data_IF_123422000622
#
_entry.id   IF_123422000622
#
_cell.length_a   1.000
_cell.length_b   1.000
_cell.length_c   1.000
_cell.angle_alpha   90.00
_cell.angle_beta   90.00
_cell.angle_gamma   90.00
#
_symmetry.space_group_name_H-M   'P 1'
#
loop_
_entity.id
_entity.type
_entity.pdbx_description
1 polymer ?
#
# COMPACT_ATOMS: atom_id res chain seq x y z
N UNK A 1 6.10 -25.54 -7.54
CA UNK A 1 4.60 -25.21 -8.15
C UNK A 1 5.02 -25.10 -9.94
N UNK A 2 3.92 -25.46 -10.71
CA UNK A 2 4.09 -25.46 -12.07
C UNK A 2 3.73 -24.30 -12.49
N UNK A 3 3.93 -23.37 -12.87
CA UNK A 3 3.72 -21.26 -12.97
C UNK A 3 2.86 -21.59 -14.44
N UNK A 4 1.90 -21.16 -14.27
CA UNK A 4 1.18 -21.03 -15.59
C UNK A 4 1.68 -19.27 -16.14
N UNK A 5 1.90 -19.19 -17.85
CA UNK A 5 2.35 -18.11 -18.40
C UNK A 5 1.25 -17.42 -18.90
N UNK A 6 0.25 -16.39 -18.36
CA UNK A 6 -0.40 -15.81 -18.85
C UNK A 6 -0.12 -15.03 -20.16
N UNK A 7 -0.53 -14.69 -20.46
CA UNK A 7 -0.19 -13.93 -22.02
C UNK A 7 -1.38 -12.96 -22.93
N UNK A 8 -1.68 -12.00 -23.10
CA UNK A 8 -0.01 -11.00 -23.33
C UNK A 8 0.13 -10.51 -21.30
N UNK A 9 1.77 -10.58 -21.45
CA UNK A 9 2.14 -10.40 -20.07
C UNK A 9 1.41 -9.04 -19.30
N UNK A 10 0.92 -8.21 -20.22
CA UNK A 10 0.26 -7.12 -19.79
C UNK A 10 -1.22 -6.97 -18.77
N UNK A 11 -1.44 -8.27 -18.81
CA UNK A 11 -3.03 -8.68 -18.03
C UNK A 11 -2.77 -9.09 -16.76
N UNK A 12 -1.54 -9.15 -16.26
CA UNK A 12 -1.19 -9.63 -14.93
C UNK A 12 -0.91 -8.75 -13.41
N UNK A 13 -1.96 -8.63 -12.73
CA UNK A 13 -2.02 -7.57 -11.84
C UNK A 13 -2.90 -8.35 -10.84
N UNK A 14 -1.33 -8.47 -9.84
CA UNK A 14 -1.47 -9.29 -8.60
C UNK A 14 -1.42 -8.02 -7.77
N UNK A 15 -2.62 -7.51 -7.97
CA UNK A 15 -2.89 -5.86 -6.52
C UNK A 15 -2.91 -6.55 -5.64
N UNK A 16 -2.59 -5.43 -4.24
CA UNK A 16 -1.53 -5.79 -2.87
C UNK A 16 -2.83 -6.71 -2.46
N UNK A 17 -2.72 -8.07 -1.63
CA UNK A 17 -3.59 -8.36 -0.55
C UNK A 17 -2.85 -8.22 1.15
N UNK A 18 -4.29 -8.41 1.46
CA UNK A 18 -3.55 -8.54 2.62
C UNK A 18 -4.57 -9.52 3.72
N UNK A 19 -3.83 -10.25 3.90
CA UNK A 19 -4.42 -11.69 4.85
C UNK A 19 -4.20 -11.52 6.07
N UNK A 20 -4.87 -12.11 7.17
CA UNK A 20 -4.98 -11.77 8.55
C UNK A 20 -5.13 -13.67 9.15
N UNK A 21 -4.25 -13.92 9.43
CA UNK A 21 -3.34 -15.86 10.01
C UNK A 21 -3.87 -15.10 11.55
N UNK A 22 -4.98 -15.71 12.38
CA UNK A 22 -5.69 -15.39 13.30
C UNK A 22 -4.57 -16.33 14.27
N UNK A 23 -4.52 -17.56 14.17
CA UNK A 23 -3.93 -18.17 14.89
C UNK A 23 -2.26 -17.77 15.72
N UNK A 24 -1.50 -16.90 14.70
CA UNK A 24 -0.64 -15.91 15.04
C UNK A 24 -0.51 -14.45 15.13
N UNK A 25 -2.24 -13.94 14.98
CA UNK A 25 -2.29 -12.72 15.29
C UNK A 25 -2.01 -11.59 14.32
N UNK A 26 -1.22 -12.46 12.78
CA UNK A 26 -0.69 -11.41 12.17
C UNK A 26 -1.24 -11.47 11.13
N UNK A 27 -1.04 -9.82 10.66
CA UNK A 27 -1.20 -9.43 8.95
C UNK A 27 -0.74 -9.80 8.15
N UNK A 28 -0.73 -10.14 7.18
CA UNK A 28 0.64 -10.31 5.93
C UNK A 28 0.03 -9.33 4.92
N UNK A 29 1.11 -8.47 4.72
CA UNK A 29 0.81 -7.35 3.44
C UNK A 29 1.77 -7.23 2.59
N UNK A 30 1.17 -7.65 1.05
CA UNK A 30 2.60 -7.07 0.02
C UNK A 30 2.91 -5.63 0.12
N UNK A 31 3.04 -4.85 -1.32
CA UNK A 31 3.36 -3.78 -1.45
C UNK A 31 2.49 -2.70 -0.87
N UNK A 32 1.57 -2.90 0.05
CA UNK A 32 0.85 -1.47 1.02
C UNK A 32 1.85 -0.67 1.87
N UNK A 33 2.20 -1.48 2.88
CA UNK A 33 2.67 -0.59 3.98
C UNK A 33 3.78 -1.36 4.16
N UNK A 34 5.35 -0.92 4.61
CA UNK A 34 6.61 -0.66 4.96
C UNK A 34 6.65 -0.77 6.05
N UNK A 35 7.65 -1.62 6.93
CA UNK A 35 8.01 -1.48 7.87
C UNK A 35 9.38 -1.40 8.25
N UNK A 36 9.81 -0.46 8.53
CA UNK A 36 11.39 -0.06 8.47
C UNK A 36 12.07 -0.41 10.09
N UNK A 37 12.11 -1.58 10.38
CA UNK A 37 12.99 -2.04 12.10
C UNK A 37 14.27 -0.87 11.88
N UNK A 38 14.99 -1.14 10.65
CA UNK A 38 15.95 -0.67 10.88
C UNK A 38 17.01 0.18 9.48
N UNK A 39 16.21 0.95 9.06
CA UNK A 39 16.39 1.12 7.61
C UNK A 39 17.84 2.23 7.26
N UNK A 40 18.25 1.37 6.40
CA UNK A 40 19.85 2.23 5.95
C UNK A 40 19.88 3.57 6.32
N UNK A 41 21.13 4.26 6.03
CA UNK A 41 21.55 5.25 6.13
C UNK A 41 20.80 6.30 5.52
N UNK A 42 20.46 5.92 3.88
CA UNK A 42 20.18 6.52 2.91
C UNK A 42 18.55 6.89 3.03
N UNK A 43 17.76 5.62 3.76
CA UNK A 43 17.03 5.68 3.53
C UNK A 43 15.89 6.54 5.15
N UNK A 44 16.84 6.44 6.34
CA UNK A 44 17.05 7.84 6.91
C UNK A 44 16.82 9.41 6.71
N UNK A 45 18.25 9.64 5.87
CA UNK A 45 17.77 11.17 5.12
C UNK A 45 16.61 10.94 4.43
N UNK A 46 15.72 10.25 3.81
CA UNK A 46 14.58 10.43 3.56
C UNK A 46 13.31 10.36 3.83
N UNK A 47 13.59 10.43 5.69
CA UNK A 47 12.77 10.57 6.53
C UNK A 47 12.12 9.10 6.82
N UNK A 48 12.39 7.84 6.87
CA UNK A 48 12.48 6.43 7.61
C UNK A 48 12.77 6.48 8.82
N UNK A 49 12.30 6.28 9.39
CA UNK A 49 12.75 6.19 11.25
C UNK A 49 12.52 4.58 11.98
N UNK A 50 13.43 4.49 12.42
CA UNK A 50 13.76 3.16 13.09
C UNK A 50 12.60 2.71 13.71
N UNK A 51 11.77 1.74 13.53
CA UNK A 51 10.35 0.63 14.10
C UNK A 51 9.66 1.81 13.78
N UNK A 52 10.08 2.48 12.49
CA UNK A 52 8.27 3.55 11.48
C UNK A 52 7.83 2.83 10.79
N UNK A 53 6.52 3.27 10.53
CA UNK A 53 5.71 2.49 9.17
C UNK A 53 5.48 3.76 7.98
N UNK A 54 5.36 3.31 7.24
CA UNK A 54 4.80 4.18 6.20
C UNK A 54 4.12 3.53 5.13
N UNK A 55 3.58 3.93 4.06
CA UNK A 55 2.43 3.69 3.08
C UNK A 55 3.94 3.45 1.69
N UNK A 56 3.66 2.42 1.06
CA UNK A 56 4.58 2.14 -0.29
C UNK A 56 4.33 3.47 -1.24
N UNK A 57 5.73 4.02 -1.98
CA UNK A 57 5.81 5.31 -2.35
C UNK A 57 4.91 5.33 -3.49
N UNK A 58 3.99 4.06 -4.20
CA UNK A 58 3.25 3.22 -5.10
C UNK A 58 1.54 4.23 -4.88
N UNK A 59 1.78 4.52 -3.77
CA UNK A 59 0.35 5.25 -3.02
C UNK A 59 0.32 6.62 -3.82
N UNK A 60 1.48 7.50 -4.28
CA UNK A 60 1.05 9.00 -4.71
C UNK A 60 1.08 8.93 -6.22
N UNK A 61 1.20 7.67 -7.06
CA UNK A 61 1.04 7.26 -8.35
C UNK A 61 0.58 6.54 -8.53
N UNK A 62 0.92 4.81 -8.92
CA UNK A 62 -0.03 3.58 -9.50
C UNK A 62 -1.15 3.22 -8.53
N UNK A 63 -0.58 3.16 -7.24
CA UNK A 63 -1.09 2.33 -6.24
C UNK A 63 -2.42 2.71 -5.88
N UNK A 64 -2.96 3.35 -6.33
CA UNK A 64 -4.74 3.97 -6.47
C UNK A 64 -5.10 4.51 -7.57
N UNK A 65 -6.27 4.03 -8.22
CA UNK A 65 -7.20 4.90 -9.09
C UNK A 65 -6.88 6.55 -9.31
N UNK A 66 -6.66 6.68 -10.29
CA UNK A 66 -6.40 8.25 -10.72
C UNK A 66 -8.17 9.36 -10.10
N UNK A 67 -8.61 8.91 -9.46
CA UNK A 67 -9.88 9.10 -9.30
C UNK A 67 -9.86 9.78 -7.74
N UNK A 68 -11.03 11.15 -7.74
CA UNK A 68 -10.39 11.78 -6.40
C UNK A 68 -10.63 11.49 -5.20
N UNK A 69 -11.76 9.89 -5.53
CA UNK A 69 -12.62 9.31 -4.23
C UNK A 69 -11.44 8.12 -3.61
N UNK A 70 -10.85 7.54 -4.98
CA UNK A 70 -9.78 6.43 -4.30
C UNK A 70 -8.96 6.93 -3.32
N UNK A 71 -8.59 7.26 -2.99
CA UNK A 71 -7.62 7.87 -1.49
C UNK A 71 -8.81 7.65 -0.48
N UNK A 72 -9.67 8.06 -0.30
CA UNK A 72 -10.98 8.23 0.76
C UNK A 72 -11.28 6.86 0.99
N UNK A 73 -11.64 6.03 0.00
CA UNK A 73 -11.83 4.64 -0.39
C UNK A 73 -10.73 3.87 0.35
N UNK A 74 -9.69 3.62 -0.13
CA UNK A 74 -8.76 3.30 -0.04
C UNK A 74 -8.27 3.41 2.09
N UNK A 75 -8.47 4.85 2.95
CA UNK A 75 -8.20 5.13 4.55
C UNK A 75 -9.61 4.61 4.67
N UNK A 76 -11.57 4.41 4.22
CA UNK A 76 -11.87 3.81 5.06
C UNK A 76 -11.81 2.53 4.88
N UNK A 77 -11.35 1.88 3.99
CA UNK A 77 -11.25 0.10 3.45
C UNK A 77 -10.31 -0.43 4.50
N UNK A 78 -8.85 0.53 5.22
CA UNK A 78 -8.16 0.16 5.72
C UNK A 78 -8.48 0.14 7.29
N UNK A 79 -9.37 1.03 7.44
CA UNK A 79 -9.93 1.66 8.90
C UNK A 79 -10.97 0.32 9.09
N UNK A 80 -11.44 -0.11 8.53
CA UNK A 80 -12.35 -1.07 8.58
C UNK A 80 -11.68 -2.21 9.06
N UNK A 81 -10.29 -2.72 7.88
CA UNK A 81 -9.73 -3.90 8.67
C UNK A 81 -8.86 -3.79 9.77
N UNK A 82 -8.90 -2.27 10.43
CA UNK A 82 -8.73 -2.41 11.91
C UNK A 82 -9.40 -2.33 12.70
N UNK A 83 -11.27 -2.00 12.46
CA UNK A 83 -11.91 -2.61 12.57
C UNK A 83 -12.61 -4.36 13.39
N UNK A 84 -12.31 -4.87 12.40
CA UNK A 84 -12.69 -6.30 11.68
C UNK A 84 -11.65 -7.04 12.43
N UNK A 85 -10.12 -6.82 12.15
CA UNK A 85 -9.20 -7.36 12.27
C UNK A 85 -8.24 -7.30 13.49
N UNK A 86 -8.46 -8.49 14.58
CA UNK A 86 -7.06 -8.09 15.85
C UNK A 86 -5.77 -8.74 15.74
N UNK A 87 -4.81 -7.91 14.56
CA UNK A 87 -3.97 -8.61 14.32
C UNK A 87 -2.72 -7.87 15.65
N UNK A 88 -2.09 -8.80 16.04
CA UNK A 88 -0.82 -7.99 16.93
C UNK A 88 0.07 -7.96 16.26
N UNK A 89 0.23 -8.42 14.61
CA UNK A 89 2.00 -8.44 14.20
C UNK A 89 1.66 -7.77 12.79
N UNK A 90 2.60 -7.74 11.81
CA UNK A 90 2.29 -6.94 10.68
C UNK A 90 3.78 -7.60 9.72
N UNK A 91 3.18 -8.60 9.07
CA UNK A 91 4.37 -9.28 7.95
C UNK A 91 4.44 -8.35 7.04
N UNK A 92 5.39 -7.30 6.67
CA UNK A 92 5.12 -7.06 5.23
C UNK A 92 6.12 -7.15 4.00
N UNK A 93 6.20 -7.53 3.15
CA UNK A 93 6.31 -8.26 1.55
C UNK A 93 8.21 -6.96 1.73
N UNK A 94 8.07 -5.76 1.87
CA UNK A 94 9.32 -4.98 1.85
C UNK A 94 9.53 -4.72 3.51
N UNK A 95 10.71 -4.46 3.29
CA UNK A 95 12.16 -4.28 5.05
C UNK A 95 11.77 -5.37 6.23
N UNK A 96 10.54 -5.86 6.68
CA UNK A 96 10.80 -6.63 7.83
C UNK A 96 9.12 -6.63 8.26
N UNK A 97 9.68 -7.61 9.42
CA UNK A 97 8.16 -7.53 10.13
C UNK A 97 7.72 -7.13 11.76
N UNK A 98 7.40 -6.49 12.01
CA UNK A 98 6.83 -6.29 13.32
C UNK A 98 6.49 -6.53 14.17
N UNK A 99 6.66 -7.66 15.12
CA UNK A 99 6.52 -8.41 16.19
C UNK A 99 5.47 -7.56 17.36
N UNK A 100 4.02 -7.14 17.54
CA UNK A 100 3.24 -6.75 18.81
C UNK A 100 3.28 -5.14 18.35
N UNK A 101 2.02 -4.89 18.99
CA UNK A 101 1.23 -3.57 18.29
C UNK A 101 1.41 -2.77 17.64
N UNK A 102 1.49 -3.65 16.16
CA UNK A 102 0.84 -3.73 14.99
C UNK A 102 -0.30 -2.56 14.75
N UNK A 103 -1.36 -3.29 15.06
CA UNK A 103 -2.55 -2.50 14.82
C UNK A 103 -2.45 -1.25 15.39
N UNK A 104 -2.25 -0.65 16.38
CA UNK A 104 -2.09 0.52 16.73
C UNK A 104 -0.85 1.63 16.01
N UNK A 105 -0.03 1.17 15.78
CA UNK A 105 0.98 1.74 14.51
C UNK A 105 0.21 2.06 13.53
N UNK A 106 -0.31 0.82 12.46
CA UNK A 106 -1.18 1.21 10.93
C UNK A 106 -2.42 2.26 11.81
N UNK A 107 -3.05 1.85 12.99
CA UNK A 107 -4.12 3.27 12.82
C UNK A 107 -3.15 4.92 12.92
N UNK A 108 -2.15 4.49 13.65
CA UNK A 108 -1.53 6.00 13.45
C UNK A 108 -1.11 6.40 12.47
N UNK A 109 -0.84 5.44 11.54
CA UNK A 109 0.00 5.30 10.04
C UNK A 109 -1.00 5.87 9.54
N UNK A 110 -2.62 5.65 9.19
CA UNK A 110 -3.39 6.23 8.62
C UNK A 110 -4.23 7.57 9.32
N UNK A 111 -3.98 7.86 10.75
CA UNK A 111 -4.06 9.20 11.36
C UNK A 111 -2.94 10.28 10.95
N UNK A 112 -1.83 10.24 10.74
CA UNK A 112 -0.89 10.89 10.14
C UNK A 112 -0.76 10.99 8.60
N UNK A 113 -1.74 9.49 8.02
CA UNK A 113 -2.07 9.98 6.67
C UNK A 113 -3.15 10.69 6.03
N UNK A 114 -3.76 11.57 6.89
CA UNK A 114 -5.24 12.18 6.59
C UNK A 114 -4.83 13.18 5.63
N UNK A 115 -3.42 14.06 5.79
CA UNK A 115 -3.35 14.73 4.85
C UNK A 115 -2.51 14.65 3.39
N UNK A 116 -1.96 13.62 3.61
CA UNK A 116 -1.53 12.99 2.02
C UNK A 116 -2.88 12.39 1.22
N UNK A 117 -4.09 11.71 2.28
CA UNK A 117 -5.34 11.31 1.14
C UNK A 117 -6.25 12.71 0.40
N UNK A 118 -5.72 13.97 1.52
CA UNK A 118 -6.70 14.96 0.96
C UNK A 118 -6.00 15.83 -0.26
N UNK A 119 -4.34 15.43 -0.54
CA UNK A 119 -3.01 16.00 -1.16
C UNK A 119 -3.67 14.80 -2.47
N UNK A 120 -3.65 13.54 -2.36
CA UNK A 120 -3.88 13.09 -3.16
C UNK A 120 -5.22 13.43 -4.48
N UNK A 121 -6.59 13.26 -3.38
CA UNK A 121 -8.03 13.46 -3.61
C UNK A 121 -7.14 14.96 -4.55
N UNK A 122 -6.97 16.04 -4.16
CA UNK A 122 -7.41 17.13 -4.96
C UNK A 122 -6.22 17.31 -6.04
N UNK A 123 -5.41 16.39 -6.12
CA UNK A 123 -4.52 16.61 -7.48
C UNK A 123 -5.19 15.36 -8.14
N UNK A 124 -5.86 14.68 -7.86
CA UNK A 124 -7.20 13.62 -8.96
C UNK A 124 -7.93 14.49 -9.45
N UNK A 125 -8.78 14.92 -8.37
CA UNK A 125 -9.56 16.17 -9.17
C UNK A 125 -9.03 16.87 -9.98
N UNK A 126 -8.15 17.75 -10.37
CA UNK A 126 -7.54 18.72 -11.14
C UNK A 126 -7.08 17.45 -11.87
N UNK A 127 -6.51 16.36 -11.99
CA UNK A 127 -6.04 15.95 -13.48
C UNK A 127 -7.43 15.44 -13.70
N UNK A 128 -8.47 15.54 -13.26
CA UNK A 128 -9.36 14.57 -13.87
C UNK A 128 -11.12 15.06 -13.34
N UNK A 129 -11.27 16.74 -13.78
CA UNK A 129 -12.75 17.33 -13.34
C UNK A 129 -14.30 16.13 -13.51
N UNK A 130 -13.95 15.59 -14.35
CA UNK A 130 -15.20 14.81 -15.03
C UNK A 130 -15.34 13.72 -14.18
N UNK A 131 -14.03 13.19 -13.02
CA UNK A 131 -14.39 11.84 -12.67
C UNK A 131 -14.16 10.60 -13.52
N UNK A 132 -14.38 10.41 -14.47
CA UNK A 132 -14.18 9.21 -15.59
C UNK A 132 -13.19 8.17 -15.25
N UNK A 133 -13.35 6.98 -15.29
CA UNK A 133 -12.17 6.20 -15.16
C UNK A 133 -11.56 6.61 -16.11
N UNK A 134 -10.27 7.47 -16.37
CA UNK A 134 -9.25 7.28 -17.01
C UNK A 134 -8.32 6.24 -17.10
N UNK A 135 -8.90 5.07 -17.72
CA UNK A 135 -8.54 4.12 -18.66
C UNK A 135 -6.48 4.43 -18.81
N UNK A 136 -5.87 4.75 -17.70
CA UNK A 136 -4.21 4.48 -17.82
C UNK A 136 -3.76 3.33 -18.76
N UNK A 137 -3.45 3.06 -19.88
CA UNK A 137 -2.73 1.84 -20.30
C UNK A 137 -2.00 1.42 -19.38
N UNK A 138 -2.23 0.76 -18.93
CA UNK A 138 -1.76 -0.20 -17.14
C UNK A 138 -1.01 -1.23 -18.04
N UNK A 139 -0.84 -1.92 -19.68
CA UNK A 139 -0.14 -2.57 -20.29
C UNK A 139 1.27 -2.53 -20.02
N UNK A 140 1.37 -1.14 -19.65
CA UNK A 140 3.14 -0.82 -19.31
C UNK A 140 3.71 -0.57 -17.98
N UNK A 141 2.86 -1.72 -16.87
CA UNK A 141 2.82 -1.51 -14.98
C UNK A 141 3.90 -2.71 -15.45
N UNK A 142 4.79 -3.09 -15.18
CA UNK A 142 6.18 -3.74 -14.47
C UNK A 142 6.41 -4.91 -15.85
N UNK A 143 6.43 -3.90 -17.07
CA UNK A 143 7.37 -4.44 -17.99
C UNK A 143 8.50 -5.27 -17.73
N UNK A 144 8.82 -4.61 -16.97
CA UNK A 144 10.39 -5.14 -16.77
C UNK A 144 11.10 -6.17 -15.34
N UNK A 145 10.11 -6.15 -14.86
CA UNK A 145 9.53 -6.90 -13.49
C UNK A 145 10.40 -6.53 -12.47
N UNK A 146 10.87 -5.44 -12.52
CA UNK A 146 11.76 -4.77 -11.29
C UNK A 146 10.87 -3.54 -10.66
N UNK A 147 9.69 -3.25 -11.27
CA UNK A 147 9.31 -2.21 -10.65
C UNK A 147 8.12 -2.79 -9.99
N UNK A 148 8.30 -2.07 -8.73
CA UNK A 148 7.47 -2.16 -7.73
C UNK A 148 5.71 -1.45 -7.87
N UNK A 149 4.97 -1.93 -8.28
CA UNK A 149 3.47 -1.78 -8.45
C UNK A 149 2.96 -0.35 -7.43
#
# INVERSE_FOLDING_TARGET
>A
AEFINPQPESSNHFTCVFVYHSTSATLHVDDTIIYAEKPSFLLKLFGYKDGSMAFHPSIKSVGLHPTSDAPYLFRDWMRNILYDWPFENICCAHMGVKIGGAHADVFTLLDKGENLFSKLSKKNRKRNPEGELITINYHNMNIHGDECG
#
